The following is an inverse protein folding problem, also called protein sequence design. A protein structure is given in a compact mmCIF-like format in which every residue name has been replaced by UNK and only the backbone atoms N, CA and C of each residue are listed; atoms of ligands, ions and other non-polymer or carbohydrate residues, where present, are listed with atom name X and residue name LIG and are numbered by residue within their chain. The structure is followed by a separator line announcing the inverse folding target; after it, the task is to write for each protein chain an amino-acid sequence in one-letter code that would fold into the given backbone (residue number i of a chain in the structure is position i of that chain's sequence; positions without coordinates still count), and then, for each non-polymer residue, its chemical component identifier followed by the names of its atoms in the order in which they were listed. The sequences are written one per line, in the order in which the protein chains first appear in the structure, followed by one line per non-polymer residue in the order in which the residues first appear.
data_IF_119523628436
#
_entry.id   IF_119523628436
#
_cell.length_a   1.000
_cell.length_b   1.000
_cell.length_c   1.000
_cell.angle_alpha   90.00
_cell.angle_beta   90.00
_cell.angle_gamma   90.00
#
_symmetry.space_group_name_H-M   'P 1'
#
loop_
_entity.id
_entity.type
_entity.pdbx_description
1 polymer ?
#
# COMPACT_ATOMS: atom_id res chain seq x y z
N UNK A 1 -15.97 -14.52 -21.19
CA UNK A 1 -15.59 -14.97 -19.57
C UNK A 1 -15.30 -13.33 -19.13
N UNK A 2 -16.74 -13.16 -18.27
CA UNK A 2 -16.33 -11.71 -17.21
C UNK A 2 -15.52 -11.86 -16.73
N UNK A 3 -14.49 -10.57 -16.84
CA UNK A 3 -13.42 -10.52 -15.84
C UNK A 3 -13.68 -9.65 -14.62
N UNK A 4 -13.49 -10.25 -13.20
CA UNK A 4 -14.06 -9.57 -12.11
C UNK A 4 -12.73 -9.11 -11.53
N UNK A 5 -12.87 -7.72 -11.34
CA UNK A 5 -11.85 -7.01 -10.17
C UNK A 5 -12.88 -6.62 -8.82
N UNK A 6 -12.00 -7.81 -7.96
CA UNK A 6 -12.66 -7.47 -6.45
C UNK A 6 -11.40 -6.64 -5.61
N UNK A 7 -11.94 -5.81 -4.67
CA UNK A 7 -11.22 -5.25 -3.71
C UNK A 7 -11.64 -5.35 -2.28
N UNK A 8 -10.79 -6.33 -1.37
CA UNK A 8 -11.01 -6.41 -0.20
C UNK A 8 -10.26 -5.79 0.48
N UNK A 9 -10.38 -4.41 0.83
CA UNK A 9 -9.67 -3.68 1.78
C UNK A 9 -10.41 -3.50 2.56
N UNK A 10 -9.70 -3.65 3.92
CA UNK A 10 -10.64 -3.16 5.00
C UNK A 10 -10.44 -1.79 5.52
N UNK A 11 -11.41 -0.87 5.99
CA UNK A 11 -11.01 0.67 6.08
C UNK A 11 -10.07 0.44 7.93
N UNK A 12 -10.48 -0.07 8.58
CA UNK A 12 -9.74 -0.50 9.75
C UNK A 12 -8.02 -0.50 8.99
N UNK A 13 -7.55 -1.54 8.51
CA UNK A 13 -6.15 -2.16 8.11
C UNK A 13 -5.76 -1.00 7.54
N UNK A 14 -6.60 0.39 6.51
CA UNK A 14 -6.07 1.29 6.01
C UNK A 14 -6.05 1.94 7.10
N UNK A 15 -6.39 2.65 7.96
CA UNK A 15 -6.14 3.66 8.84
C UNK A 15 -4.96 3.29 9.92
N UNK A 16 -4.85 1.96 10.34
CA UNK A 16 -3.89 1.38 10.90
C UNK A 16 -2.34 1.69 10.69
N UNK A 17 -2.27 1.18 9.03
CA UNK A 17 -1.65 1.56 7.90
C UNK A 17 -1.00 2.58 7.77
N UNK A 18 -2.16 3.93 7.37
CA UNK A 18 -1.45 5.01 7.22
C UNK A 18 -1.27 5.70 8.42
N UNK A 19 -1.67 5.45 9.66
CA UNK A 19 -1.49 6.00 11.40
C UNK A 19 -0.03 5.72 10.88
N UNK A 20 0.07 4.78 11.36
CA UNK A 20 2.14 3.84 11.65
C UNK A 20 3.23 4.41 11.05
N UNK A 21 2.46 5.10 9.43
CA UNK A 21 3.20 5.28 8.51
C UNK A 21 3.19 7.05 8.61
N UNK A 22 2.79 7.77 8.82
CA UNK A 22 2.29 9.13 9.04
C UNK A 22 3.47 9.19 10.14
N UNK A 23 3.26 8.52 11.78
CA UNK A 23 4.26 8.68 13.02
C UNK A 23 5.79 8.39 12.09
N UNK A 24 5.65 7.35 11.50
CA UNK A 24 7.37 6.82 10.84
C UNK A 24 8.01 8.25 10.22
N UNK A 25 7.35 8.26 9.41
CA UNK A 25 7.53 9.64 8.48
C UNK A 25 7.54 11.06 9.39
N UNK A 26 6.83 11.53 10.28
CA UNK A 26 7.23 12.33 10.86
C UNK A 26 8.43 11.93 12.23
N UNK A 27 8.54 11.20 12.55
CA UNK A 27 10.17 10.81 13.05
C UNK A 27 11.54 11.15 12.40
N UNK A 28 10.83 10.78 11.52
CA UNK A 28 12.07 11.06 10.76
C UNK A 28 12.19 12.20 9.59
N UNK A 29 11.29 13.51 10.19
CA UNK A 29 11.14 14.26 9.24
C UNK A 29 11.23 14.37 7.83
N UNK A 30 10.12 13.54 7.48
CA UNK A 30 9.69 13.57 6.18
C UNK A 30 10.62 12.33 5.40
N UNK A 31 11.86 12.10 5.72
CA UNK A 31 12.78 11.11 4.87
C UNK A 31 12.47 9.68 4.77
N UNK A 32 11.03 9.21 5.49
CA UNK A 32 10.53 7.76 5.33
C UNK A 32 9.41 7.86 4.37
N UNK A 33 9.19 9.66 4.00
CA UNK A 33 8.20 9.29 3.09
C UNK A 33 7.77 8.22 1.54
N UNK A 34 8.69 8.49 0.88
CA UNK A 34 9.28 7.39 -0.19
C UNK A 34 8.91 5.92 0.38
N UNK A 35 8.83 5.27 1.09
CA UNK A 35 8.94 3.87 1.92
C UNK A 35 7.71 3.36 2.17
N UNK A 36 6.92 4.99 3.43
CA UNK A 36 5.43 4.93 3.37
C UNK A 36 4.49 4.76 2.37
N UNK A 37 4.41 5.49 1.23
CA UNK A 37 3.91 5.21 -0.06
C UNK A 37 4.34 3.76 -1.01
N UNK A 38 5.05 3.69 -0.99
CA UNK A 38 5.51 2.13 -1.28
C UNK A 38 4.77 1.15 -0.30
N UNK A 39 4.67 1.24 0.90
CA UNK A 39 3.94 0.46 1.78
C UNK A 39 2.58 0.21 1.37
N UNK A 40 2.01 1.85 1.28
CA UNK A 40 0.31 1.99 0.65
C UNK A 40 -0.13 1.83 -0.58
N UNK A 41 0.67 1.43 -1.75
CA UNK A 41 0.95 1.26 -2.57
C UNK A 41 0.93 -0.85 -2.71
N UNK A 42 1.85 -1.17 -2.07
CA UNK A 42 1.85 -2.43 -2.08
C UNK A 42 0.38 -2.86 -1.50
N UNK A 43 -0.30 -2.78 -0.59
CA UNK A 43 -1.69 -3.20 0.23
C UNK A 43 -2.44 -2.53 -1.06
N UNK A 44 -2.69 -1.51 -1.17
CA UNK A 44 -3.71 -1.28 -2.88
C UNK A 44 -3.37 -2.75 -3.38
N UNK A 45 -2.36 -2.59 -3.97
CA UNK A 45 -2.02 -3.68 -5.31
C UNK A 45 -2.80 -5.64 -4.10
N UNK A 46 -2.16 -5.38 -3.40
CA UNK A 46 -2.50 -7.01 -2.62
C UNK A 46 -3.64 -7.05 -2.35
N UNK A 47 -4.99 -6.23 -1.79
CA UNK A 47 -6.10 -5.81 -2.03
C UNK A 47 -7.02 -5.74 -3.24
N UNK A 48 -6.00 -6.02 -4.16
CA UNK A 48 -6.91 -6.04 -5.53
C UNK A 48 -6.67 -7.28 -6.04
N UNK A 49 -7.79 -7.85 -6.40
CA UNK A 49 -7.38 -9.10 -7.36
C UNK A 49 -8.24 -9.42 -8.49
N UNK A 50 -7.89 -9.88 -9.35
CA UNK A 50 -8.35 -10.17 -11.14
C UNK A 50 -8.11 -11.07 -11.08
N UNK A 51 -9.82 -12.33 -11.33
CA UNK A 51 -9.76 -13.49 -11.63
C UNK A 51 -9.35 -14.10 -10.69
N UNK A 52 -9.32 -13.52 -9.11
CA UNK A 52 -8.97 -14.45 -8.21
C UNK A 52 -7.49 -14.79 -7.82
N UNK A 53 -6.84 -14.06 -8.74
CA UNK A 53 -5.14 -13.44 -8.62
C UNK A 53 -4.93 -12.02 -8.05
N UNK A 54 -4.30 -12.08 -6.69
CA UNK A 54 -4.08 -10.74 -6.75
C UNK A 54 -2.71 -9.73 -7.09
N UNK A 55 -3.20 -8.81 -7.08
CA UNK A 55 -1.84 -7.79 -7.44
C UNK A 55 -0.80 -7.92 -6.71
N UNK A 56 1.06 -7.83 -6.91
CA UNK A 56 1.85 -7.25 -5.96
C UNK A 56 2.48 -6.59 -6.42
N UNK A 57 2.70 -5.28 -5.73
CA UNK A 57 3.73 -4.58 -5.51
C UNK A 57 5.19 -4.84 -5.44
N UNK A 58 5.84 -4.66 -6.29
CA UNK A 58 7.18 -5.06 -6.02
C UNK A 58 8.47 -3.90 -5.56
N UNK A 59 7.82 -2.28 -5.85
CA UNK A 59 8.53 -1.13 -5.77
C UNK A 59 9.22 -0.91 -4.49
N UNK A 60 10.13 -0.15 -4.10
CA UNK A 60 10.65 0.28 -2.99
C UNK A 60 10.71 1.63 -2.78
N UNK A 61 10.54 1.57 -1.64
CA UNK A 61 10.99 3.39 -1.10
C UNK A 61 11.84 4.08 -1.90
N UNK A 62 13.36 2.95 -1.77
CA UNK A 62 14.42 4.05 -2.53
C UNK A 62 14.07 4.03 -3.71
N UNK A 63 13.70 3.21 -5.03
CA UNK A 63 13.09 3.67 -6.43
C UNK A 63 11.69 4.79 -6.12
N UNK A 64 11.56 5.47 -5.17
CA UNK A 64 10.60 6.84 -5.34
C UNK A 64 11.29 7.95 -4.62
N UNK A 65 12.51 7.81 -4.31
CA UNK A 65 13.13 8.76 -3.82
C UNK A 65 14.31 9.42 -5.12
#
# INVERSE_FOLDING_TARGET
MKRQFKFEGKGGELFCLYFVQILLTMLTIGIYGPWACAKICAYYAGKTTLDGKSFSFTGTGGEMF
#
